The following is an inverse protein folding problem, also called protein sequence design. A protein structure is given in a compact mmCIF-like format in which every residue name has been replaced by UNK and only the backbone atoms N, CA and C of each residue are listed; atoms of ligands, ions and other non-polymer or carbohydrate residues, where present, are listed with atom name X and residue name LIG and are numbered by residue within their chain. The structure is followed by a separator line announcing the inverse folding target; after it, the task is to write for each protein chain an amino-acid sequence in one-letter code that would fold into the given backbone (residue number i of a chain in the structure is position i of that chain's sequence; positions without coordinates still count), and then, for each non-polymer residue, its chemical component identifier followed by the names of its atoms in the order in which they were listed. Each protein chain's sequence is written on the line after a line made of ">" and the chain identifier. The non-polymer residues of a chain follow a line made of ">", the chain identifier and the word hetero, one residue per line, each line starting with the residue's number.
data_IF_369014945454
#
_entry.id   IF_369014945454
#
_cell.length_a   1.000
_cell.length_b   1.000
_cell.length_c   1.000
_cell.angle_alpha   90.00
_cell.angle_beta   90.00
_cell.angle_gamma   90.00
#
_symmetry.space_group_name_H-M   'P 1'
#
loop_
_entity.id
_entity.type
_entity.pdbx_description
1 polymer ?
#
# COMPACT_ATOMS: atom_id res chain seq x y z
N UNK A 1 -25.33 6.55 -9.38
CA UNK A 1 -25.08 5.30 -9.00
C UNK A 1 -23.55 4.98 -9.06
N UNK A 2 -23.70 5.20 -7.27
CA UNK A 2 -21.95 4.47 -7.14
C UNK A 2 -21.88 3.24 -7.83
N UNK A 3 -20.70 2.76 -8.21
CA UNK A 3 -21.05 1.62 -8.97
C UNK A 3 -20.22 0.67 -7.42
N UNK A 4 -20.97 -0.38 -7.10
CA UNK A 4 -20.34 -1.32 -6.05
C UNK A 4 -18.88 -1.77 -6.69
N UNK A 5 -17.84 -1.07 -6.24
CA UNK A 5 -16.30 -1.85 -6.58
C UNK A 5 -16.83 -3.03 -5.91
N UNK A 6 -16.64 -4.02 -6.52
CA UNK A 6 -15.91 -5.40 -5.83
C UNK A 6 -14.87 -5.92 -5.60
N UNK A 7 -14.59 -6.58 -4.44
CA UNK A 7 -13.48 -6.90 -4.07
C UNK A 7 -12.18 -7.09 -4.97
N UNK A 8 -12.85 -7.83 -5.64
CA UNK A 8 -11.87 -8.34 -7.82
C UNK A 8 -11.48 -6.82 -7.95
N UNK A 9 -12.09 -5.94 -8.39
CA UNK A 9 -12.14 -4.36 -8.89
C UNK A 9 -10.75 -3.65 -8.08
N UNK A 10 -11.10 -3.99 -6.65
CA UNK A 10 -10.05 -3.44 -5.73
C UNK A 10 -8.55 -4.18 -5.82
N UNK A 11 -8.94 -5.05 -5.87
CA UNK A 11 -7.28 -6.15 -5.91
C UNK A 11 -6.95 -6.00 -7.36
N UNK A 12 -7.70 -5.72 -8.35
CA UNK A 12 -7.34 -5.38 -10.15
C UNK A 12 -6.21 -4.23 -9.60
N UNK A 13 -6.86 -3.22 -9.13
CA UNK A 13 -6.29 -2.06 -8.82
C UNK A 13 -5.00 -1.92 -7.84
N UNK A 14 -5.02 -2.79 -6.89
CA UNK A 14 -3.91 -3.19 -5.87
C UNK A 14 -2.70 -3.74 -6.80
N UNK A 15 -3.03 -5.01 -7.68
CA UNK A 15 -2.01 -5.20 -8.97
C UNK A 15 -1.60 -3.91 -9.72
N UNK A 16 -2.36 -3.34 -10.29
CA UNK A 16 -1.76 -2.12 -11.26
C UNK A 16 -0.59 -1.42 -10.69
N UNK A 17 -1.49 -0.75 -9.36
CA UNK A 17 -0.48 0.05 -8.45
C UNK A 17 0.95 -0.59 -8.14
N UNK A 18 1.04 -1.67 -8.03
CA UNK A 18 1.88 -2.37 -7.85
C UNK A 18 2.95 -2.57 -9.40
N UNK A 19 2.76 -3.11 -10.38
CA UNK A 19 3.12 -2.72 -11.17
C UNK A 19 3.71 -1.45 -12.06
N UNK A 20 2.60 -0.04 -11.72
CA UNK A 20 3.53 0.87 -11.49
C UNK A 20 4.53 1.12 -10.60
N UNK A 21 4.47 0.62 -9.29
CA UNK A 21 5.34 1.04 -8.04
C UNK A 21 6.97 0.42 -8.99
N UNK A 22 6.64 -0.89 -9.36
CA UNK A 22 8.34 -1.34 -10.52
C UNK A 22 8.46 -0.60 -11.31
N UNK A 23 7.27 0.15 -12.48
CA UNK A 23 8.28 1.49 -12.99
C UNK A 23 8.68 2.51 -12.82
N UNK A 24 7.78 2.51 -11.22
CA UNK A 24 8.81 3.98 -10.38
C UNK A 24 10.40 3.49 -9.99
N UNK A 25 10.07 2.57 -9.24
CA UNK A 25 11.69 1.93 -9.45
C UNK A 25 12.86 1.82 -10.62
N UNK A 26 12.00 1.22 -11.73
CA UNK A 26 12.89 1.67 -12.91
C UNK A 26 13.70 2.20 -12.87
N UNK A 27 12.79 3.71 -13.32
CA UNK A 27 13.12 5.10 -13.53
C UNK A 27 13.37 5.77 -12.41
N UNK A 28 14.32 4.99 -11.36
CA UNK A 28 14.74 5.96 -10.41
C UNK A 28 14.03 6.87 -9.68
N UNK A 29 12.40 6.80 -9.56
CA UNK A 29 11.74 7.62 -9.28
C UNK A 29 11.12 7.16 -7.59
N UNK A 30 11.87 7.15 -6.72
CA UNK A 30 11.88 6.37 -5.37
C UNK A 30 10.58 6.90 -4.30
N UNK A 31 10.67 7.99 -4.38
CA UNK A 31 9.25 8.41 -3.50
C UNK A 31 7.95 8.29 -4.15
N UNK A 32 8.31 8.36 -5.82
CA UNK A 32 6.98 7.49 -6.00
C UNK A 32 6.36 6.33 -6.07
N UNK A 33 7.59 5.15 -6.26
CA UNK A 33 7.73 3.85 -5.80
C UNK A 33 7.04 3.90 -4.63
N UNK A 34 7.70 4.07 -3.18
CA UNK A 34 6.97 3.74 -2.26
C UNK A 34 5.46 4.55 -1.71
N UNK A 35 4.95 5.54 -2.36
CA UNK A 35 3.95 6.20 -2.61
C UNK A 35 3.02 4.95 -3.38
N UNK A 36 3.39 4.70 -4.47
CA UNK A 36 2.75 3.49 -5.36
C UNK A 36 2.23 2.00 -4.06
N UNK A 37 3.80 1.99 -3.42
CA UNK A 37 3.30 0.76 -2.42
C UNK A 37 2.40 0.70 -1.58
N UNK A 38 2.21 2.10 -1.04
CA UNK A 38 1.40 1.68 0.02
C UNK A 38 -0.21 2.05 -0.43
N UNK A 39 -0.35 2.85 -1.54
CA UNK A 39 -1.65 2.75 -2.11
C UNK A 39 -2.10 1.30 -2.45
N UNK A 40 -1.02 0.55 -3.47
CA UNK A 40 -1.20 -0.97 -3.61
C UNK A 40 -1.68 -1.69 -2.47
N UNK A 41 -1.33 -1.55 -0.72
CA UNK A 41 -1.51 -2.37 0.57
C UNK A 41 -3.08 -1.75 0.44
N UNK A 42 -2.88 -0.63 0.54
CA UNK A 42 -4.18 -0.02 0.72
C UNK A 42 -5.58 -0.49 0.30
N UNK A 43 -5.48 -0.39 -1.09
CA UNK A 43 -6.29 -0.79 -1.84
C UNK A 43 -6.55 -2.70 -2.19
N UNK A 44 -5.43 -3.71 -1.86
CA UNK A 44 -5.65 -4.97 -1.65
C UNK A 44 -6.18 -4.97 -0.01
N UNK A 45 -6.17 -4.16 1.13
CA UNK A 45 -6.90 -4.18 2.23
C UNK A 45 -8.84 -3.72 2.22
N UNK A 46 -8.55 -2.67 1.32
CA UNK A 46 -9.81 -2.27 1.05
C UNK A 46 -10.98 -3.86 0.29
N UNK A 47 -9.86 -4.26 -0.40
CA UNK A 47 -10.62 -5.32 -1.05
C UNK A 47 -11.29 -6.57 -0.26
N UNK A 48 -10.01 -6.58 0.49
CA UNK A 48 -10.48 -7.79 1.65
C UNK A 48 -11.46 -7.35 2.40
N UNK A 49 -11.60 -5.76 3.21
CA UNK A 49 -12.61 -5.22 3.66
C UNK A 49 -13.67 -5.79 3.39
N UNK A 50 -14.34 -5.39 1.55
CA UNK A 50 -15.11 -5.70 1.43
C UNK A 50 -15.70 -7.53 0.62
N UNK A 51 -14.45 -7.70 0.70
CA UNK A 51 -14.59 -9.43 0.79
C UNK A 51 -15.33 -9.65 2.28
N UNK A 52 -14.56 -9.39 2.98
CA UNK A 52 -15.53 -10.24 4.32
C UNK A 52 -16.60 -9.58 4.96
N UNK A 53 -16.56 -8.37 4.66
CA UNK A 53 -17.62 -7.78 5.16
C UNK A 53 -19.59 -7.78 4.36
N UNK A 54 -19.03 -7.60 2.61
CA UNK A 54 -19.75 -6.75 2.17
C UNK A 54 -20.34 -5.78 2.10
N UNK A 55 -18.93 -5.04 3.11
CA UNK A 55 -19.85 -3.12 2.78
C UNK A 55 -18.37 -2.71 1.88
N UNK A 56 -19.23 -1.43 1.65
CA UNK A 56 -17.91 -0.21 1.01
C UNK A 56 -17.00 -0.34 1.88
N UNK A 57 -15.60 -0.11 1.77
CA UNK A 57 -14.37 0.66 2.26
C UNK A 57 -14.99 1.80 3.18
N UNK A 58 -14.17 2.18 4.31
CA UNK A 58 -14.36 3.65 4.82
C UNK A 58 -13.44 4.42 4.25
N UNK A 59 -13.36 5.66 4.04
CA UNK A 59 -12.78 6.91 3.65
C UNK A 59 -11.13 7.19 3.91
N UNK A 60 -10.55 5.58 4.09
CA UNK A 60 -9.26 5.74 5.50
C UNK A 60 -8.19 5.59 4.14
N UNK A 61 -6.52 6.20 4.93
CA UNK A 61 -5.26 5.70 3.86
C UNK A 61 -4.59 5.24 5.10
N UNK A 62 -5.33 4.82 6.18
CA UNK A 62 -4.52 3.89 7.36
C UNK A 62 -4.54 2.54 7.07
N UNK A 63 -3.48 2.15 7.05
CA UNK A 63 -3.39 0.82 6.68
C UNK A 63 -3.53 -0.26 7.90
N UNK A 64 -3.42 -0.17 8.94
CA UNK A 64 -2.96 -0.31 10.58
C UNK A 64 -4.81 -0.36 10.78
N UNK A 65 -5.84 0.66 10.27
CA UNK A 65 -7.11 0.71 10.83
C UNK A 65 -7.92 -0.79 9.45
N UNK A 66 -7.40 -1.01 8.67
CA UNK A 66 -7.98 -1.89 8.02
C UNK A 66 -7.85 -3.05 8.43
N UNK A 67 -6.59 -3.22 9.06
CA UNK A 67 -6.08 -4.44 9.63
C UNK A 67 -6.92 -4.87 11.10
N UNK A 68 -7.45 -3.97 11.76
CA UNK A 68 -7.86 -3.62 12.99
C UNK A 68 -9.62 -4.16 12.75
N UNK A 69 -10.04 -3.46 11.57
CA UNK A 69 -11.77 -3.71 10.99
C UNK A 69 -11.75 -5.28 10.87
N UNK A 70 -11.03 -5.92 10.07
CA UNK A 70 -11.49 -7.05 9.41
C UNK A 70 -11.06 -7.89 10.43
N UNK A 71 -10.13 -7.66 11.39
CA UNK A 71 -9.82 -8.51 12.55
C UNK A 71 -8.69 -9.35 11.79
N UNK A 72 -7.60 -9.00 11.42
CA UNK A 72 -6.28 -9.40 10.35
C UNK A 72 -5.22 -9.70 11.42
N UNK A 73 -4.86 -10.85 12.14
CA UNK A 73 -3.81 -10.96 12.87
C UNK A 73 -2.63 -11.55 11.94
N UNK A 74 -1.53 -10.11 12.54
CA UNK A 74 -0.21 -10.04 11.81
C UNK A 74 1.06 -10.40 13.14
N UNK A 75 1.85 -10.50 12.15
CA UNK A 75 2.90 -11.12 12.82
C UNK A 75 3.96 -9.62 13.70
N UNK A 76 4.38 -9.77 14.07
CA UNK A 76 5.52 -8.23 14.64
C UNK A 76 6.13 -7.80 13.63
N UNK A 77 6.56 -8.68 12.53
CA UNK A 77 7.60 -7.70 11.45
C UNK A 77 6.42 -7.08 10.49
N UNK A 78 5.15 -7.64 10.07
CA UNK A 78 4.44 -7.67 9.26
C UNK A 78 3.37 -6.19 10.01
N UNK A 79 3.49 -5.84 11.56
CA UNK A 79 2.82 -4.89 11.55
C UNK A 79 4.11 -4.21 11.83
N UNK A 80 5.14 -3.76 12.02
CA UNK A 80 6.12 -2.54 11.97
C UNK A 80 6.39 -2.28 10.48
N UNK A 81 6.38 -3.21 9.71
CA UNK A 81 6.12 -2.63 8.37
C UNK A 81 4.99 -1.83 7.69
N UNK A 82 4.27 -2.06 8.16
CA UNK A 82 2.71 -1.56 7.53
C UNK A 82 2.79 -0.32 8.67
N UNK A 83 3.35 -0.15 9.66
CA UNK A 83 3.50 0.91 10.70
C UNK A 83 4.61 2.03 9.72
N UNK A 84 5.52 1.73 9.57
CA UNK A 84 6.67 2.21 8.79
C UNK A 84 6.00 2.77 7.37
N UNK A 85 5.43 1.79 6.59
CA UNK A 85 4.68 2.38 5.13
C UNK A 85 3.78 3.60 4.99
N UNK A 86 2.86 3.49 6.28
CA UNK A 86 1.97 4.20 6.73
C UNK A 86 2.56 5.72 6.68
N UNK A 87 3.91 5.54 7.56
CA UNK A 87 4.99 6.64 8.00
C UNK A 87 5.17 7.59 7.00
N UNK A 88 6.04 6.93 6.11
CA UNK A 88 6.91 7.00 5.08
C UNK A 88 6.21 7.54 3.98
N UNK A 89 4.94 7.16 3.72
CA UNK A 89 3.70 7.74 2.82
C UNK A 89 3.13 9.05 2.66
N UNK A 90 3.24 9.42 3.73
CA UNK A 90 2.81 10.86 4.24
C UNK A 90 3.25 11.53 3.65
N UNK A 91 4.27 12.35 3.96
CA UNK A 91 5.62 13.28 3.37
C UNK A 91 5.53 13.16 1.75
N UNK A 92 5.27 11.79 1.27
CA UNK A 92 5.51 11.64 -0.49
C UNK A 92 4.50 12.17 -0.99
N UNK A 93 3.64 12.62 -0.90
CA UNK A 93 1.97 13.63 -0.91
C UNK A 93 2.09 15.30 -1.14
N UNK A 94 2.48 15.50 0.04
CA UNK A 94 3.56 16.64 0.23
C UNK A 94 4.71 17.27 1.00
N UNK A 95 5.65 16.87 0.18
CA UNK A 95 7.10 17.28 0.91
C UNK A 95 6.80 18.39 0.76
N UNK A 96 7.39 18.94 2.14
CA UNK A 96 7.39 20.31 2.86
C UNK A 96 8.89 21.09 1.62
N UNK A 97 10.14 19.58 1.27
CA UNK A 97 11.08 19.77 0.53
C UNK A 97 11.65 18.48 -0.24
N UNK A 98 10.74 18.98 -1.63
CA UNK A 98 10.99 17.68 -2.24
C UNK A 98 12.35 17.41 -2.97
N UNK A 99 13.20 18.53 -2.28
CA UNK A 99 14.92 17.82 -2.99
C UNK A 99 15.64 16.87 -1.83
N UNK A 100 15.19 17.43 -0.36
CA UNK A 100 15.64 16.58 0.49
C UNK A 100 14.82 14.71 0.29
N UNK A 101 13.26 15.02 0.52
CA UNK A 101 12.83 13.66 0.59
C UNK A 101 13.54 12.77 -0.83
N UNK A 102 13.52 13.65 -1.84
CA UNK A 102 14.35 12.74 -2.92
C UNK A 102 15.34 12.07 -2.66
N UNK A 103 16.97 12.52 -1.73
CA UNK A 103 18.03 12.27 -1.09
C UNK A 103 17.73 11.77 -0.07
N UNK A 104 16.73 11.56 0.52
CA UNK A 104 16.54 10.60 1.37
C UNK A 104 16.07 9.25 1.32
N UNK A 105 15.85 8.68 0.01
CA UNK A 105 15.59 7.35 -0.49
C UNK A 105 16.42 6.77 -1.51
N UNK A 106 17.42 5.67 -1.50
CA UNK A 106 17.75 5.05 -2.23
C UNK A 106 17.00 3.71 -3.16
N UNK A 107 17.92 3.24 -3.92
CA UNK A 107 17.17 2.04 -4.94
C UNK A 107 16.87 0.87 -3.83
N UNK A 108 18.07 0.68 -2.91
CA UNK A 108 18.22 -0.65 -2.18
C UNK A 108 17.19 -0.41 -1.16
N UNK A 109 17.18 0.86 -0.21
CA UNK A 109 16.09 0.77 0.28
C UNK A 109 14.58 0.43 -0.21
N UNK A 110 14.29 1.17 -1.36
CA UNK A 110 13.17 1.52 -1.66
C UNK A 110 12.64 0.09 -2.43
N UNK A 111 13.51 -1.20 -3.11
CA UNK A 111 13.53 -2.23 -3.79
C UNK A 111 12.92 -3.26 -2.81
N UNK A 112 13.69 -2.97 -1.38
CA UNK A 112 13.08 -3.40 -0.31
C UNK A 112 11.95 -3.35 -0.04
N UNK A 113 11.58 -2.16 0.15
CA UNK A 113 10.00 -1.91 0.38
C UNK A 113 9.10 -2.57 -0.53
N UNK A 114 9.46 -2.14 -1.75
CA UNK A 114 8.62 -2.94 -3.50
C UNK A 114 8.47 -4.47 -3.25
N UNK A 115 9.56 -4.81 -3.01
CA UNK A 115 9.42 -6.92 -2.48
C UNK A 115 8.33 -7.35 -1.11
N UNK A 116 8.89 -6.31 -0.30
CA UNK A 116 7.88 -6.27 0.69
C UNK A 116 6.54 -6.38 0.37
N UNK A 117 6.58 -5.10 0.11
CA UNK A 117 4.66 -4.83 -0.31
C UNK A 117 4.17 -5.66 -1.23
N UNK A 118 4.75 -6.40 -2.28
CA UNK A 118 4.66 -7.92 -3.08
C UNK A 118 4.41 -8.76 -2.53
N UNK A 119 5.30 -9.00 -1.37
CA UNK A 119 4.86 -10.58 -0.63
C UNK A 119 3.65 -9.87 0.57
N UNK A 120 3.32 -9.02 0.79
CA UNK A 120 2.23 -8.40 1.82
C UNK A 120 0.65 -8.11 0.75
N UNK A 121 0.98 -8.04 -0.20
CA UNK A 121 -0.74 -8.16 -1.21
C UNK A 121 -0.51 -9.55 -1.57
N UNK A 122 0.18 -10.11 -1.74
CA UNK A 122 -0.33 -11.35 -2.28
C UNK A 122 -0.59 -12.78 -0.99
N UNK A 123 0.08 -12.06 0.05
CA UNK A 123 -0.55 -12.68 1.32
C UNK A 123 -2.29 -11.92 2.22
N UNK A 124 -2.66 -10.79 1.90
CA UNK A 124 -3.64 -9.89 2.18
C UNK A 124 -5.07 -10.79 1.03
N UNK A 125 -4.37 -10.82 0.17
CA UNK A 125 -5.62 -11.28 -1.15
C UNK A 125 -5.73 -12.93 -0.98
N UNK A 126 -4.66 -13.44 -0.28
CA UNK A 126 -4.72 -15.13 0.19
C UNK A 126 -6.11 -15.22 1.56
N UNK A 127 -6.28 -14.22 2.36
CA UNK A 127 -7.16 -14.27 3.53
C UNK A 127 -8.49 -13.95 3.24
#
# INVERSE_FOLDING_TARGET
>A
MKSDKTYTEWYFQADYDLEVAEDMLKSGRYVYCIFMCHLCLEKGLKGLFNKRTGEYPPKSHNLLYFVERIGLVLTEGDQEFLFALNKISVPTRYPENLKDLINEFNQVDTEIILNTSRNTLQWIKQQ
#
